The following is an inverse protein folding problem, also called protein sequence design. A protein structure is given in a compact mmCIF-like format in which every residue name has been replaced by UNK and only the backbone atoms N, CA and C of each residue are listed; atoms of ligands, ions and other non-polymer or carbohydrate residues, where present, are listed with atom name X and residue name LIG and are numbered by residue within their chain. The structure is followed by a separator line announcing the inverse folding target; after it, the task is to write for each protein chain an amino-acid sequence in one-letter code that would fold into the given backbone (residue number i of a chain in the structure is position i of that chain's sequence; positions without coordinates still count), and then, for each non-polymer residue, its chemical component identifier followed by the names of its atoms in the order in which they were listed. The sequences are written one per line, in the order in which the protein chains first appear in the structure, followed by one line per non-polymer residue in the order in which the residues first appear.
data_IF_144438790519
#
_entry.id   IF_144438790519
#
_cell.length_a   1.000
_cell.length_b   1.000
_cell.length_c   1.000
_cell.angle_alpha   90.00
_cell.angle_beta   90.00
_cell.angle_gamma   90.00
#
_symmetry.space_group_name_H-M   'P 1'
#
loop_
_entity.id
_entity.type
_entity.pdbx_description
1 polymer ?
#
# COMPACT_ATOMS: atom_id res chain seq x y z
N UNK A 1 2.61 0.54 -23.77
CA UNK A 1 2.13 0.32 -22.38
C UNK A 1 1.88 1.59 -21.89
N UNK A 2 0.71 1.57 -21.33
CA UNK A 2 -0.07 2.53 -20.51
C UNK A 2 1.23 3.26 -19.65
N UNK A 3 1.37 4.37 -19.48
CA UNK A 3 2.19 5.68 -18.79
C UNK A 3 1.58 5.81 -17.23
N UNK A 4 1.72 6.14 -16.20
CA UNK A 4 0.99 6.79 -15.03
C UNK A 4 1.10 7.94 -15.43
N UNK A 5 -0.32 8.26 -15.01
CA UNK A 5 -0.01 10.08 -15.26
C UNK A 5 -0.12 10.81 -14.40
N UNK A 6 0.63 11.63 -14.51
CA UNK A 6 1.11 12.79 -13.48
C UNK A 6 0.16 12.80 -12.06
N UNK A 7 0.59 13.36 -11.14
CA UNK A 7 -0.70 13.93 -10.40
C UNK A 7 -1.32 15.26 -10.24
N UNK A 8 -0.53 16.03 -11.27
CA UNK A 8 -1.30 17.16 -11.64
C UNK A 8 -2.55 16.70 -12.62
N UNK A 9 -1.72 16.13 -13.52
CA UNK A 9 -2.95 15.51 -14.63
C UNK A 9 -4.00 14.52 -14.22
N UNK A 10 -4.54 14.43 -13.00
CA UNK A 10 -4.94 13.57 -12.03
C UNK A 10 -5.61 14.10 -11.51
N UNK A 11 -5.06 15.50 -11.20
CA UNK A 11 -5.96 16.12 -10.18
C UNK A 11 -6.89 17.03 -11.15
N UNK A 12 -6.93 17.65 -12.25
CA UNK A 12 -7.98 18.24 -13.26
C UNK A 12 -8.55 17.06 -13.75
N UNK A 13 -8.17 15.90 -13.97
CA UNK A 13 -9.02 15.12 -14.78
C UNK A 13 -10.31 14.19 -13.79
N UNK A 14 -9.47 14.50 -12.22
CA UNK A 14 -10.96 14.14 -11.02
C UNK A 14 -11.69 15.07 -10.80
N UNK A 15 -11.43 16.48 -10.93
CA UNK A 15 -12.43 17.15 -11.65
C UNK A 15 -14.00 16.92 -12.24
N UNK A 16 -13.37 16.17 -13.37
CA UNK A 16 -14.48 15.74 -14.73
C UNK A 16 -15.38 14.65 -14.29
N UNK A 17 -15.03 14.08 -13.02
CA UNK A 17 -16.09 12.62 -12.44
C UNK A 17 -17.42 12.96 -12.42
N UNK A 18 -17.86 12.01 -12.83
CA UNK A 18 -19.46 12.50 -12.69
C UNK A 18 -19.78 11.74 -11.54
N UNK A 19 -19.20 11.25 -10.90
CA UNK A 19 -19.51 11.04 -9.46
C UNK A 19 -19.73 12.20 -8.16
N UNK A 20 -19.20 12.95 -8.64
CA UNK A 20 -18.42 14.35 -7.75
C UNK A 20 -20.10 15.06 -7.41
N UNK A 21 -20.76 14.93 -7.51
CA UNK A 21 -22.25 15.10 -7.59
C UNK A 21 -23.19 14.37 -6.51
N UNK A 22 -22.47 13.28 -6.47
CA UNK A 22 -23.20 12.09 -5.43
C UNK A 22 -22.45 12.48 -4.11
N UNK A 23 -23.64 12.43 -3.16
CA UNK A 23 -22.93 12.84 -1.53
C UNK A 23 -22.19 12.15 -0.71
N UNK A 24 -22.09 10.66 -1.22
CA UNK A 24 -21.05 9.83 -0.70
C UNK A 24 -19.81 10.03 -0.96
N UNK A 25 -19.37 10.14 -2.79
CA UNK A 25 -18.19 10.46 -3.21
C UNK A 25 -17.48 11.44 -2.85
N UNK A 26 -18.50 13.09 -2.24
CA UNK A 26 -18.31 14.33 -2.49
C UNK A 26 -17.65 13.90 -0.80
N UNK A 27 -18.07 13.36 -0.19
CA UNK A 27 -17.75 13.29 1.12
C UNK A 27 -16.08 12.42 1.48
N UNK A 28 -15.93 11.43 0.78
CA UNK A 28 -15.20 10.67 1.03
C UNK A 28 -13.76 11.73 0.05
N UNK A 29 -14.29 12.01 -0.96
CA UNK A 29 -13.19 13.45 -1.46
C UNK A 29 -12.30 14.22 -0.03
N UNK A 30 -13.90 15.13 0.69
CA UNK A 30 -13.47 15.54 1.52
C UNK A 30 -12.88 14.87 2.72
N UNK A 31 -13.04 13.76 3.01
CA UNK A 31 -12.16 13.02 3.91
C UNK A 31 -11.01 12.44 3.80
N UNK A 32 -10.50 12.17 2.63
CA UNK A 32 -9.42 11.87 2.04
C UNK A 32 -8.03 13.29 2.40
N UNK A 33 -8.72 14.60 2.25
CA UNK A 33 -7.98 15.26 2.76
C UNK A 33 -7.87 15.99 4.15
N UNK A 34 -8.65 15.57 5.05
CA UNK A 34 -9.08 15.95 6.71
C UNK A 34 -7.74 15.06 7.42
N UNK A 35 -6.82 15.89 7.29
CA UNK A 35 -5.92 15.21 8.55
C UNK A 35 -6.76 15.40 10.05
N UNK A 36 -7.75 16.20 10.48
CA UNK A 36 -7.94 16.20 11.56
C UNK A 36 -8.56 14.69 12.11
N UNK A 37 -8.92 13.56 11.41
CA UNK A 37 -9.23 12.36 11.54
C UNK A 37 -8.15 11.93 12.39
N UNK A 38 -6.98 11.92 12.20
CA UNK A 38 -5.87 11.21 12.63
C UNK A 38 -6.16 11.56 14.53
N UNK A 39 -6.51 12.54 14.89
CA UNK A 39 -7.28 13.52 16.37
C UNK A 39 -8.22 12.80 16.97
N UNK A 40 -9.11 11.91 16.29
CA UNK A 40 -10.64 11.54 16.42
C UNK A 40 -10.33 10.21 17.65
N UNK A 41 -11.26 10.38 18.22
CA UNK A 41 -11.75 9.40 19.21
C UNK A 41 -11.43 7.98 18.66
N UNK A 42 -11.56 6.70 18.94
CA UNK A 42 -11.79 5.21 18.55
C UNK A 42 -13.50 5.01 18.21
N UNK A 43 -14.11 5.48 19.42
CA UNK A 43 -15.53 5.68 19.02
C UNK A 43 -16.40 6.37 17.94
N UNK A 44 -16.11 7.93 17.80
CA UNK A 44 -16.23 8.13 16.61
C UNK A 44 -15.65 8.05 14.98
N UNK A 45 -14.43 7.71 15.16
CA UNK A 45 -14.08 6.77 13.85
C UNK A 45 -14.66 5.57 13.51
N UNK A 46 -15.04 4.66 14.54
CA UNK A 46 -15.79 3.45 14.47
C UNK A 46 -17.23 3.76 13.68
N UNK A 47 -17.98 4.83 14.32
CA UNK A 47 -19.12 5.49 13.62
C UNK A 47 -18.63 6.23 12.86
N UNK A 48 -17.99 6.53 11.92
CA UNK A 48 -17.41 7.33 10.47
C UNK A 48 -17.58 6.03 9.80
N UNK A 49 -16.55 4.58 10.18
CA UNK A 49 -16.47 4.17 9.36
C UNK A 49 -17.92 3.11 8.74
N UNK A 50 -18.42 3.55 10.04
CA UNK A 50 -19.68 2.47 10.04
C UNK A 50 -21.11 3.55 8.92
N UNK A 51 -21.12 4.34 9.39
CA UNK A 51 -21.37 5.36 8.27
C UNK A 51 -21.04 5.28 6.77
N UNK A 52 -19.85 4.92 6.16
CA UNK A 52 -18.92 4.78 5.06
C UNK A 52 -19.40 3.94 4.63
N UNK A 53 -19.27 2.80 5.24
CA UNK A 53 -19.98 1.05 4.74
C UNK A 53 -21.24 1.70 4.26
N UNK A 54 -22.40 1.85 5.01
CA UNK A 54 -23.90 1.93 4.75
C UNK A 54 -23.80 2.88 3.51
N UNK A 55 -23.18 3.80 3.29
CA UNK A 55 -22.86 5.25 1.86
C UNK A 55 -22.68 4.34 0.94
N UNK A 56 -21.12 3.44 1.26
CA UNK A 56 -21.03 2.62 0.28
C UNK A 56 -21.88 1.58 -0.57
N UNK A 57 -22.20 0.61 0.41
CA UNK A 57 -23.59 0.36 0.18
C UNK A 57 -24.69 0.72 -0.91
N UNK A 58 -24.88 1.26 -0.52
CA UNK A 58 -26.24 1.81 -1.18
C UNK A 58 -25.62 3.11 -2.72
N UNK A 59 -24.14 3.29 -2.46
CA UNK A 59 -23.97 4.28 -3.76
C UNK A 59 -23.36 2.73 -4.72
N UNK A 60 -23.20 1.63 -4.57
CA UNK A 60 -22.71 0.53 -5.13
C UNK A 60 -24.09 0.25 -5.54
N UNK A 61 -24.79 -0.23 -5.00
CA UNK A 61 -26.51 -0.81 -5.36
C UNK A 61 -27.21 0.08 -6.41
N UNK A 62 -26.79 1.07 -6.55
CA UNK A 62 -27.41 2.15 -7.15
C UNK A 62 -26.77 2.03 -8.48
N UNK A 63 -25.80 2.34 -8.29
CA UNK A 63 -24.82 2.14 -9.95
C UNK A 63 -24.61 0.69 -10.44
N UNK A 64 -24.89 -0.20 -9.48
CA UNK A 64 -24.97 -1.70 -10.25
C UNK A 64 -26.10 -2.40 -10.04
N UNK A 65 -26.46 -3.45 -11.07
CA UNK A 65 -27.16 -4.56 -10.84
C UNK A 65 -26.71 -5.28 -9.96
N UNK A 66 -25.43 -5.60 -10.45
CA UNK A 66 -24.38 -6.97 -10.04
C UNK A 66 -24.79 -6.72 -8.78
N UNK A 67 -24.47 -5.58 -7.75
CA UNK A 67 -23.73 -5.38 -6.23
C UNK A 67 -25.84 -5.53 -5.91
N UNK A 68 -26.38 -4.78 -5.87
CA UNK A 68 -28.26 -5.09 -6.18
C UNK A 68 -28.35 -6.42 -5.59
N UNK A 69 -28.33 -7.08 -6.33
CA UNK A 69 -28.49 -8.75 -6.39
C UNK A 69 -27.49 -9.47 -5.31
N UNK A 70 -25.88 -8.90 -5.46
CA UNK A 70 -25.09 -9.11 -4.68
C UNK A 70 -25.68 -9.07 -3.11
N UNK A 71 -26.27 -7.89 -2.68
CA UNK A 71 -26.72 -7.61 -1.41
C UNK A 71 -27.55 -8.18 -0.60
N UNK A 72 -28.85 -8.35 -2.18
CA UNK A 72 -30.22 -9.14 -2.02
C UNK A 72 -29.94 -10.52 -1.66
N UNK A 73 -28.84 -11.18 -2.21
CA UNK A 73 -28.83 -12.82 -1.83
C UNK A 73 -27.74 -12.67 -0.79
N UNK A 74 -27.15 -12.46 -0.50
CA UNK A 74 -26.35 -12.05 1.04
C UNK A 74 -27.62 -11.78 2.31
N UNK A 75 -28.46 -11.24 1.89
CA UNK A 75 -29.66 -10.67 2.83
C UNK A 75 -28.63 -9.18 3.75
N UNK A 76 -28.21 -8.66 2.81
CA UNK A 76 -28.00 -7.24 3.72
C UNK A 76 -28.42 -6.15 2.85
N UNK A 77 -29.26 -5.20 3.99
CA UNK A 77 -29.81 -4.16 4.01
C UNK A 77 -29.01 -2.95 3.83
N UNK A 78 -28.18 -2.68 3.04
CA UNK A 78 -27.12 -1.56 2.66
C UNK A 78 -27.13 0.11 3.85
N UNK A 79 -28.58 0.03 4.31
CA UNK A 79 -29.24 1.01 5.36
C UNK A 79 -28.82 0.63 6.71
N UNK A 80 -28.88 -0.60 6.96
CA UNK A 80 -28.72 -1.25 8.07
C UNK A 80 -27.41 -2.20 8.36
N UNK A 81 -26.17 -1.71 7.24
CA UNK A 81 -25.11 -2.79 7.29
C UNK A 81 -24.43 -2.38 8.63
N UNK A 82 -23.93 -3.55 8.74
CA UNK A 82 -22.96 -3.23 10.19
C UNK A 82 -21.55 -3.96 9.87
N UNK A 83 -20.30 -3.91 10.42
CA UNK A 83 -18.76 -3.88 10.11
C UNK A 83 -18.90 -5.78 10.16
N UNK A 84 -19.80 -6.66 10.57
CA UNK A 84 -19.45 -8.31 10.54
C UNK A 84 -20.41 -8.60 9.01
N UNK A 85 -21.09 -7.57 8.21
CA UNK A 85 -21.74 -8.32 6.92
C UNK A 85 -20.59 -8.19 5.71
N UNK A 86 -19.31 -7.02 6.17
CA UNK A 86 -18.33 -7.33 5.48
C UNK A 86 -17.71 -8.57 5.04
N UNK A 87 -17.89 -9.54 6.21
CA UNK A 87 -17.70 -11.38 5.78
C UNK A 87 -17.99 -11.51 4.57
N UNK A 88 -19.15 -11.37 4.74
CA UNK A 88 -19.70 -11.97 3.78
C UNK A 88 -19.79 -11.57 1.72
N UNK A 89 -19.25 -10.32 1.87
CA UNK A 89 -18.89 -9.12 0.72
C UNK A 89 -16.93 -9.49 0.26
N UNK A 90 -16.54 -10.23 1.23
CA UNK A 90 -15.50 -10.00 1.50
C UNK A 90 -14.65 -11.13 0.30
N UNK A 91 -13.64 -10.90 -1.11
CA UNK A 91 -13.41 -11.49 -2.00
C UNK A 91 -11.80 -11.46 -1.99
N UNK A 92 -11.80 -13.16 -1.77
CA UNK A 92 -10.10 -13.02 -1.92
C UNK A 92 -9.45 -12.77 -3.26
N UNK A 93 -8.34 -12.30 -3.25
CA UNK A 93 -7.15 -11.34 -4.25
C UNK A 93 -7.41 -12.94 -5.13
N UNK A 94 -7.23 -13.67 -5.36
CA UNK A 94 -6.87 -14.71 -6.21
C UNK A 94 -8.20 -14.93 -7.18
N UNK A 95 -9.50 -14.42 -6.91
CA UNK A 95 -10.85 -14.28 -7.27
C UNK A 95 -10.61 -12.54 -8.78
N UNK A 96 -9.51 -12.10 -8.44
CA UNK A 96 -9.30 -10.39 -9.01
C UNK A 96 -8.13 -10.60 -9.98
N UNK A 97 -7.42 -11.92 -10.14
CA UNK A 97 -6.32 -12.35 -10.82
C UNK A 97 -6.95 -12.26 -12.37
N UNK A 98 -6.06 -11.70 -13.61
CA UNK A 98 -6.14 -11.79 -14.83
C UNK A 98 -7.57 -10.69 -14.95
N UNK A 99 -8.45 -11.05 -15.48
CA UNK A 99 -9.94 -10.60 -16.05
C UNK A 99 -11.10 -10.71 -14.84
N UNK A 100 -10.56 -10.73 -13.58
CA UNK A 100 -11.61 -11.20 -12.47
C UNK A 100 -12.28 -9.87 -12.12
N UNK A 101 -11.12 -8.90 -11.39
CA UNK A 101 -11.91 -7.65 -11.47
C UNK A 101 -12.82 -7.07 -12.28
N UNK A 102 -12.98 -7.19 -13.54
CA UNK A 102 -14.21 -6.81 -14.30
C UNK A 102 -15.41 -6.76 -14.11
N UNK A 103 -15.80 -7.84 -13.27
CA UNK A 103 -16.89 -8.43 -12.70
C UNK A 103 -17.22 -7.70 -11.70
N UNK A 104 -16.69 -7.27 -10.65
CA UNK A 104 -16.85 -6.40 -9.39
C UNK A 104 -16.97 -4.30 -10.23
N UNK A 105 -16.47 -4.31 -11.20
CA UNK A 105 -16.04 -2.85 -11.48
C UNK A 105 -17.88 -2.33 -12.06
N UNK A 106 -17.48 -1.08 -11.57
CA UNK A 106 -18.95 -0.47 -11.75
C UNK A 106 -18.92 0.03 -13.77
N UNK A 107 -19.89 -0.22 -14.33
CA UNK A 107 -20.04 -0.21 -15.71
C UNK A 107 -19.96 1.09 -16.33
N UNK A 108 -20.43 1.77 -15.19
CA UNK A 108 -20.07 3.49 -16.26
C UNK A 108 -18.99 4.06 -15.02
N UNK A 109 -17.90 3.79 -14.50
CA UNK A 109 -16.54 4.06 -13.89
C UNK A 109 -16.22 5.29 -14.64
N UNK A 110 -15.41 6.02 -14.00
CA UNK A 110 -14.74 7.39 -14.91
C UNK A 110 -13.63 7.10 -15.66
N UNK A 111 -13.66 7.00 -16.91
CA UNK A 111 -12.01 6.69 -17.75
C UNK A 111 -11.21 7.92 -17.80
N UNK A 112 -10.39 7.24 -17.95
CA UNK A 112 -8.96 8.26 -17.77
C UNK A 112 -7.83 7.97 -16.71
N UNK A 113 -8.33 7.17 -15.78
CA UNK A 113 -7.30 6.48 -14.67
C UNK A 113 -6.39 5.78 -15.11
N UNK A 114 -5.77 4.49 -14.01
CA UNK A 114 -4.65 3.99 -14.33
C UNK A 114 -4.63 2.30 -13.67
N UNK A 115 -4.39 1.54 -14.49
CA UNK A 115 -4.76 -0.16 -13.94
C UNK A 115 -3.22 -0.58 -13.42
N UNK A 116 -3.28 -0.83 -11.84
CA UNK A 116 -2.03 -1.21 -11.42
C UNK A 116 -2.58 -3.00 -11.72
N UNK A 117 -1.00 -3.54 -11.52
CA UNK A 117 -0.74 -4.41 -11.81
C UNK A 117 0.14 -5.08 -10.34
N UNK A 118 -0.21 -6.40 -10.09
CA UNK A 118 0.64 -7.26 -9.07
C UNK A 118 1.96 -7.50 -9.98
N UNK A 119 3.11 -8.00 -8.69
CA UNK A 119 4.50 -7.78 -9.57
C UNK A 119 4.38 -9.47 -10.71
N UNK A 120 2.86 -10.72 -9.72
CA UNK A 120 2.84 -11.82 -10.94
C UNK A 120 4.12 -12.77 -10.50
N UNK A 121 4.93 -12.55 -9.30
CA UNK A 121 6.15 -13.44 -9.00
C UNK A 121 5.55 -15.22 -8.31
N UNK A 122 4.30 -15.20 -8.22
CA UNK A 122 3.71 -16.85 -7.84
C UNK A 122 3.50 -17.63 -9.39
N UNK A 123 4.05 -16.80 -10.46
CA UNK A 123 3.47 -17.48 -11.80
C UNK A 123 2.25 -17.60 -12.13
N UNK A 124 1.22 -17.18 -11.11
CA UNK A 124 -0.07 -16.64 -11.71
C UNK A 124 -0.28 -15.40 -12.43
N UNK A 125 -1.96 -15.53 -12.88
CA UNK A 125 -1.51 -14.29 -13.62
C UNK A 125 -1.93 -13.10 -12.61
N UNK A 126 -1.14 -11.85 -12.88
CA UNK A 126 -1.36 -10.51 -11.64
C UNK A 126 -2.67 -10.50 -11.31
N UNK A 127 -2.79 -9.46 -10.87
CA UNK A 127 -3.93 -8.98 -10.55
C UNK A 127 -3.56 -7.99 -10.77
N UNK A 128 -4.90 -7.16 -11.44
CA UNK A 128 -5.41 -6.21 -12.48
C UNK A 128 -6.78 -4.96 -12.25
N UNK A 129 -5.87 -4.04 -11.10
CA UNK A 129 -7.23 -3.42 -10.38
C UNK A 129 -7.23 -1.84 -11.37
N UNK A 130 -8.05 -1.50 -11.87
CA UNK A 130 -8.65 -0.35 -12.53
C UNK A 130 -9.06 0.78 -11.19
N UNK A 131 -8.06 2.06 -11.48
CA UNK A 131 -8.40 3.48 -10.72
C UNK A 131 -8.58 4.26 -11.44
N UNK A 132 -9.83 4.90 -11.26
CA UNK A 132 -10.45 6.21 -11.75
C UNK A 132 -9.34 7.64 -11.18
N UNK A 133 -9.16 8.51 -11.98
CA UNK A 133 -8.73 9.75 -11.83
C UNK A 133 -8.71 9.96 -10.70
N UNK A 134 -10.05 10.31 -10.01
CA UNK A 134 -10.69 10.62 -8.42
C UNK A 134 -9.94 9.69 -7.50
N UNK A 135 -10.32 8.21 -7.48
CA UNK A 135 -9.54 7.46 -6.60
C UNK A 135 -8.48 7.46 -6.71
N UNK A 136 -7.44 7.81 -7.77
CA UNK A 136 -6.11 8.05 -7.97
C UNK A 136 -5.42 9.31 -6.80
N UNK A 137 -6.45 10.41 -6.72
CA UNK A 137 -6.16 12.04 -6.28
C UNK A 137 -6.65 11.74 -4.84
N UNK A 138 -7.79 10.96 -4.27
CA UNK A 138 -8.15 10.58 -3.09
C UNK A 138 -6.95 9.88 -2.04
N UNK A 139 -6.73 8.53 -2.90
CA UNK A 139 -5.40 7.86 -2.67
C UNK A 139 -3.72 8.08 -2.47
N UNK A 140 -3.46 9.10 -3.38
CA UNK A 140 -2.52 9.99 -2.91
C UNK A 140 -2.45 10.75 -1.99
N UNK A 141 -3.70 11.82 -1.58
CA UNK A 141 -3.96 12.27 -0.85
C UNK A 141 -3.88 12.39 0.63
N UNK A 142 -4.79 10.57 1.25
CA UNK A 142 -4.71 9.95 2.16
C UNK A 142 -3.41 9.44 2.38
N UNK A 143 -3.01 8.53 1.80
CA UNK A 143 -1.96 8.17 2.24
C UNK A 143 -0.64 8.87 2.44
N UNK A 144 -0.60 10.24 1.79
CA UNK A 144 0.29 11.00 2.09
C UNK A 144 0.01 12.18 3.47
N UNK A 145 -1.09 11.95 3.77
CA UNK A 145 -1.40 12.43 5.03
C UNK A 145 -1.28 11.15 6.47
N UNK A 146 -1.13 10.00 6.09
CA UNK A 146 -1.60 9.15 6.92
C UNK A 146 0.50 8.88 6.89
N UNK A 147 1.12 8.82 5.72
CA UNK A 147 2.71 9.12 6.30
C UNK A 147 3.22 10.20 7.23
N UNK A 148 2.77 11.50 6.68
CA UNK A 148 2.84 12.74 7.54
C UNK A 148 2.76 12.20 8.73
N UNK A 149 1.27 11.77 9.55
CA UNK A 149 1.04 11.47 10.68
C UNK A 149 1.99 10.41 11.52
N UNK A 150 2.44 9.59 10.51
CA UNK A 150 3.28 8.38 11.47
C UNK A 150 4.62 8.93 11.30
N UNK A 151 5.09 9.53 10.87
CA UNK A 151 6.70 9.94 10.38
C UNK A 151 6.62 11.19 11.07
N UNK A 152 5.55 11.97 11.65
CA UNK A 152 5.56 13.23 12.46
C UNK A 152 6.11 14.66 11.57
N UNK A 153 6.07 15.53 12.11
CA UNK A 153 5.84 16.69 11.21
C UNK A 153 7.57 17.47 10.48
N UNK A 154 8.47 16.03 10.45
CA UNK A 154 9.78 16.51 9.58
C UNK A 154 9.53 16.17 8.03
N UNK A 155 8.36 16.16 7.55
CA UNK A 155 8.17 15.55 6.21
C UNK A 155 6.88 16.91 5.91
N UNK A 156 8.12 18.07 5.49
CA UNK A 156 6.87 19.21 5.09
C UNK A 156 6.98 19.60 3.42
N UNK A 157 6.34 19.64 2.57
CA UNK A 157 6.11 19.88 0.98
C UNK A 157 7.17 20.64 0.84
N UNK A 158 7.88 20.34 -0.40
CA UNK A 158 8.93 20.79 -0.82
C UNK A 158 10.41 20.50 -0.38
N UNK A 159 10.19 19.73 1.10
CA UNK A 159 11.68 19.87 1.45
C UNK A 159 11.80 17.91 1.65
N UNK A 160 13.61 18.17 1.59
CA UNK A 160 13.73 16.32 1.72
C UNK A 160 14.06 16.04 0.63
N UNK A 161 14.78 14.93 0.37
CA UNK A 161 15.02 14.29 -0.94
C UNK A 161 14.95 12.97 -0.96
N UNK A 162 14.04 11.94 -1.77
CA UNK A 162 13.61 10.78 -1.86
C UNK A 162 14.48 10.46 -2.60
N UNK A 163 15.45 8.49 -2.55
CA UNK A 163 15.82 8.26 -2.96
C UNK A 163 15.37 6.42 -3.52
N UNK A 164 14.46 6.12 -4.37
CA UNK A 164 13.94 4.56 -5.14
C UNK A 164 14.89 4.05 -4.98
N UNK A 165 15.11 3.20 -5.02
CA UNK A 165 15.75 1.77 -5.29
C UNK A 165 14.81 0.97 -7.01
N UNK A 166 14.75 1.73 -7.47
CA UNK A 166 13.71 1.13 -8.60
C UNK A 166 14.18 1.82 -9.48
N UNK A 167 14.10 1.68 -10.91
CA UNK A 167 14.22 1.98 -12.30
C UNK A 167 12.60 3.20 -12.23
N UNK A 168 12.80 4.20 -12.70
CA UNK A 168 11.80 5.17 -13.31
C UNK A 168 10.46 4.36 -14.08
N UNK A 169 10.81 3.46 -15.11
CA UNK A 169 9.59 2.58 -15.70
C UNK A 169 8.81 1.85 -14.84
N UNK A 170 9.58 1.43 -13.72
CA UNK A 170 8.54 0.73 -12.92
C UNK A 170 7.31 1.09 -12.45
N UNK A 171 7.25 2.09 -12.51
CA UNK A 171 5.95 3.02 -11.79
C UNK A 171 4.85 2.36 -12.95
N UNK A 172 5.39 2.68 -14.02
CA UNK A 172 3.55 2.42 -15.25
C UNK A 172 3.76 0.74 -14.81
N UNK A 173 4.24 0.10 -13.98
CA UNK A 173 4.11 -1.55 -13.49
C UNK A 173 3.77 -1.68 -12.32
N UNK A 174 4.22 -1.50 -11.28
CA UNK A 174 4.36 -1.72 -10.01
C UNK A 174 3.51 -0.67 -9.33
N UNK A 175 2.61 -1.14 -8.13
CA UNK A 175 1.45 -0.21 -7.94
C UNK A 175 2.51 0.61 -6.81
N UNK A 176 3.67 -0.01 -6.03
CA UNK A 176 4.52 0.27 -4.87
C UNK A 176 5.01 1.53 -5.65
N UNK A 177 5.93 1.70 -6.68
CA UNK A 177 6.49 2.51 -7.12
C UNK A 177 5.72 3.72 -7.61
N UNK A 178 4.56 3.01 -8.32
CA UNK A 178 3.17 4.27 -8.52
C UNK A 178 3.15 5.38 -7.90
N UNK A 179 2.42 4.72 -6.42
CA UNK A 179 2.13 5.25 -5.36
C UNK A 179 3.03 6.04 -4.96
N UNK A 180 4.05 5.25 -4.43
CA UNK A 180 5.43 6.45 -3.91
C UNK A 180 5.32 7.84 -5.16
N UNK A 181 6.09 7.29 -6.31
CA UNK A 181 5.71 8.74 -7.04
C UNK A 181 4.75 9.45 -7.19
N UNK A 182 3.23 9.23 -7.06
CA UNK A 182 2.48 9.98 -7.03
C UNK A 182 2.61 11.00 -5.23
N UNK A 183 2.74 10.10 -4.50
CA UNK A 183 2.89 10.75 -3.02
C UNK A 183 4.01 11.50 -3.54
N UNK A 184 4.66 11.71 -4.12
CA UNK A 184 6.23 12.49 -3.82
C UNK A 184 5.67 13.76 -4.60
N UNK A 185 5.49 13.47 -5.96
CA UNK A 185 5.02 14.37 -6.55
C UNK A 185 3.70 15.47 -5.61
N UNK A 186 2.80 14.59 -5.56
CA UNK A 186 1.89 15.59 -4.58
C UNK A 186 2.51 16.67 -3.72
N UNK A 187 3.74 15.89 -2.70
CA UNK A 187 3.92 16.91 -1.35
C UNK A 187 5.38 17.59 -2.12
N UNK A 188 5.65 17.56 -3.82
CA UNK A 188 6.64 18.30 -4.47
C UNK A 188 8.19 17.73 -3.86
N UNK A 189 8.23 16.67 -3.24
CA UNK A 189 9.57 16.32 -3.08
C UNK A 189 10.34 15.66 -4.27
N UNK A 190 11.64 16.41 -4.07
CA UNK A 190 12.79 15.42 -5.37
C UNK A 190 12.57 13.95 -5.12
N UNK A 191 12.07 13.22 -6.05
CA UNK A 191 12.79 11.90 -6.16
C UNK A 191 14.05 11.29 -7.54
N UNK A 192 14.70 10.13 -6.85
CA UNK A 192 15.75 10.16 -7.27
C UNK A 192 15.49 8.35 -7.64
N UNK A 193 15.24 7.99 -8.64
CA UNK A 193 15.63 6.84 -9.39
C UNK A 193 16.89 6.15 -9.10
N UNK A 194 17.15 5.29 -8.25
CA UNK A 194 18.53 5.00 -8.06
C UNK A 194 19.06 3.76 -8.86
N UNK A 195 18.52 2.95 -10.05
CA UNK A 195 18.71 2.30 -10.95
C UNK A 195 18.08 2.34 -12.60
N UNK A 196 18.45 2.19 -13.34
CA UNK A 196 18.10 2.06 -14.30
C UNK A 196 18.09 0.57 -14.98
N UNK A 197 17.39 0.13 -15.93
CA UNK A 197 16.97 -1.29 -16.84
C UNK A 197 17.69 -0.99 -17.90
N UNK A 198 18.75 -2.47 -17.20
CA UNK A 198 19.87 -3.14 -18.43
C UNK A 198 19.91 -3.05 -19.83
N UNK A 199 20.22 -2.55 -21.13
CA UNK A 199 19.89 -2.33 -21.96
C UNK A 199 19.22 -3.77 -23.41
N UNK A 200 20.39 -4.97 -22.45
CA UNK A 200 20.33 -6.29 -23.05
C UNK A 200 19.36 -7.05 -22.68
N UNK A 201 18.27 -7.16 -22.09
CA UNK A 201 17.71 -7.61 -21.49
C UNK A 201 16.04 -8.37 -22.17
N UNK A 202 16.50 -9.24 -23.01
CA UNK A 202 15.64 -10.35 -23.58
C UNK A 202 15.03 -10.70 -22.71
N UNK A 203 13.95 -10.74 -22.45
CA UNK A 203 12.86 -11.81 -21.50
C UNK A 203 12.80 -11.79 -20.48
N UNK A 204 11.63 -12.32 -19.47
CA UNK A 204 11.34 -12.19 -17.89
C UNK A 204 11.48 -10.76 -17.42
N UNK A 205 11.41 -11.14 -15.88
CA UNK A 205 10.36 -10.26 -15.76
C UNK A 205 11.12 -8.39 -15.22
N UNK A 206 10.99 -7.21 -15.27
CA UNK A 206 11.92 -6.22 -15.58
C UNK A 206 12.33 -5.97 -14.28
N UNK A 207 12.40 -6.40 -13.18
CA UNK A 207 13.11 -6.42 -11.91
C UNK A 207 14.08 -7.03 -11.66
N UNK A 208 14.68 -8.06 -12.53
CA UNK A 208 15.15 -8.67 -12.71
C UNK A 208 16.90 -8.13 -13.45
N UNK A 209 16.40 -7.10 -14.09
CA UNK A 209 17.20 -6.32 -15.13
C UNK A 209 17.55 -5.02 -14.66
N UNK A 210 16.89 -4.82 -13.52
CA UNK A 210 17.74 -3.51 -12.75
C UNK A 210 19.52 -3.28 -12.50
N UNK A 211 20.11 -2.55 -12.59
CA UNK A 211 21.40 -1.88 -12.71
C UNK A 211 21.06 -0.50 -11.69
N UNK A 212 22.45 -0.98 -10.49
CA UNK A 212 22.31 0.09 -9.74
C UNK A 212 22.84 1.63 -10.69
N UNK A 213 22.37 3.13 -11.07
CA UNK A 213 22.93 3.74 -11.45
C UNK A 213 23.60 4.49 -10.13
N UNK A 214 24.89 4.40 -10.53
CA UNK A 214 25.86 5.14 -9.11
C UNK A 214 26.12 6.81 -9.07
N UNK A 215 25.64 6.86 -10.39
CA UNK A 215 25.60 8.33 -10.20
C UNK A 215 25.08 8.86 -9.13
N UNK A 216 23.59 8.56 -9.72
CA UNK A 216 22.03 9.13 -9.24
C UNK A 216 21.92 9.08 -7.53
N UNK A 217 22.69 7.93 -7.24
CA UNK A 217 23.02 6.94 -5.93
C UNK A 217 24.53 8.05 -4.82
N UNK A 218 25.04 8.31 -5.71
CA UNK A 218 26.11 9.06 -4.91
C UNK A 218 25.81 10.68 -4.81
N UNK A 219 24.40 11.01 -5.81
CA UNK A 219 23.93 12.48 -5.90
C UNK A 219 22.84 12.41 -4.69
N UNK A 220 22.40 11.88 -4.22
CA UNK A 220 21.79 11.53 -3.41
C UNK A 220 22.40 11.00 -1.61
N UNK A 221 23.36 10.55 -1.88
CA UNK A 221 24.32 10.36 -0.88
C UNK A 221 24.80 11.47 -0.22
N UNK A 222 25.67 12.48 -1.43
CA UNK A 222 26.13 13.79 -1.09
C UNK A 222 25.30 15.02 -0.36
N UNK A 223 23.81 15.13 -1.29
CA UNK A 223 22.99 15.77 -0.74
C UNK A 223 23.05 16.30 0.84
N UNK A 224 22.66 17.64 0.86
CA UNK A 224 22.60 18.39 2.04
C UNK A 224 20.92 18.22 2.33
N UNK A 225 19.90 17.89 1.17
CA UNK A 225 18.62 17.81 1.52
C UNK A 225 18.40 17.07 2.96
N UNK A 226 17.34 17.41 3.68
CA UNK A 226 16.89 17.10 4.60
C UNK A 226 15.27 16.96 4.98
N UNK A 227 14.66 15.75 5.29
CA UNK A 227 15.06 14.45 5.55
C UNK A 227 15.29 13.81 4.51
N UNK A 228 16.31 12.72 4.08
CA UNK A 228 16.40 11.35 3.16
C UNK A 228 15.78 10.75 3.87
N UNK A 229 14.65 10.05 2.34
CA UNK A 229 13.85 9.13 2.40
C UNK A 229 14.04 8.02 1.23
N UNK A 230 14.78 6.68 1.88
CA UNK A 230 15.21 5.90 1.00
C UNK A 230 14.15 4.53 0.86
N UNK A 231 13.70 4.83 0.17
CA UNK A 231 12.70 4.08 -0.94
C UNK A 231 13.23 2.43 -1.09
N UNK A 232 12.94 1.13 -1.11
CA UNK A 232 12.87 -0.14 -1.39
C UNK A 232 12.39 -1.25 -1.25
N UNK A 233 12.51 -2.10 -1.93
CA UNK A 233 12.03 -3.17 -1.31
C UNK A 233 13.05 -3.93 0.08
N UNK A 234 12.49 -5.21 0.22
CA UNK A 234 13.45 -5.63 1.67
C UNK A 234 14.56 -6.08 1.38
N UNK A 235 14.61 -6.16 -0.16
CA UNK A 235 15.80 -7.52 -0.80
C UNK A 235 16.65 -6.38 -1.11
N UNK A 236 16.30 -5.22 -1.94
CA UNK A 236 17.47 -4.22 -2.38
C UNK A 236 18.00 -3.60 -1.09
N UNK A 237 17.59 -3.11 0.07
CA UNK A 237 18.02 -2.68 1.63
C UNK A 237 19.14 -3.83 1.85
N UNK A 238 18.89 -5.24 1.71
CA UNK A 238 19.67 -6.33 1.82
C UNK A 238 21.08 -6.29 1.05
N UNK A 239 20.94 -6.37 -0.01
CA UNK A 239 21.55 -6.04 -0.98
C UNK A 239 22.70 -5.19 -0.73
N UNK A 240 22.06 -3.78 -0.99
CA UNK A 240 22.93 -2.73 -0.55
C UNK A 240 24.04 -2.92 0.68
N UNK A 241 22.97 -3.38 1.85
CA UNK A 241 23.94 -3.63 3.17
C UNK A 241 25.00 -4.74 2.85
N UNK A 242 24.51 -5.76 2.06
CA UNK A 242 25.88 -6.50 1.84
C UNK A 242 27.15 -6.40 1.63
N UNK A 243 27.00 -5.11 0.10
CA UNK A 243 27.67 -5.03 -0.83
C UNK A 243 28.89 -3.50 0.53
N UNK A 244 28.12 -2.67 1.03
CA UNK A 244 28.75 -2.35 1.85
C UNK A 244 29.26 -2.89 2.92
N UNK A 245 29.31 -3.70 3.46
CA UNK A 245 29.34 -4.43 4.57
C UNK A 245 30.30 -5.63 4.61
N UNK A 246 30.11 -5.73 3.47
CA UNK A 246 31.36 -6.96 2.62
C UNK A 246 32.63 -5.93 2.47
N UNK A 247 32.87 -4.66 2.13
CA UNK A 247 33.92 -3.88 2.36
C UNK A 247 34.76 -4.40 3.64
N UNK A 248 36.23 -4.71 3.49
CA UNK A 248 36.77 -5.05 4.24
C UNK A 248 37.42 -2.95 4.94
N UNK A 249 37.85 -3.56 5.76
CA UNK A 249 38.39 -2.14 6.66
C UNK A 249 38.88 -1.11 6.11
N UNK A 250 39.86 -1.18 5.21
CA UNK A 250 40.57 -0.52 3.87
C UNK A 250 40.15 -0.12 3.05
N UNK A 251 39.00 -1.02 2.31
CA UNK A 251 38.28 -0.17 1.74
C UNK A 251 36.76 0.88 1.70
N UNK A 252 36.71 0.24 2.91
CA UNK A 252 35.05 1.17 4.13
C UNK A 252 36.29 2.90 4.32
N UNK A 253 37.63 2.68 4.60
CA UNK A 253 38.11 3.73 4.45
C UNK A 253 38.50 4.33 3.38
N UNK A 254 38.71 3.97 2.46
CA UNK A 254 39.21 4.72 0.81
C UNK A 254 37.51 5.01 0.57
N UNK A 255 37.00 4.43 0.90
CA UNK A 255 35.24 4.58 0.34
C UNK A 255 35.16 6.26 1.46
N UNK A 256 34.94 5.95 2.22
CA UNK A 256 34.67 6.99 3.15
C UNK A 256 35.80 8.69 2.80
N UNK A 257 36.98 8.21 2.09
CA UNK A 257 37.68 9.47 1.74
C UNK A 257 37.29 10.03 0.73
N UNK A 258 36.81 9.27 0.16
CA UNK A 258 36.63 9.26 -1.53
C UNK A 258 35.21 9.89 -2.07
N UNK A 259 34.14 9.42 -0.98
CA UNK A 259 32.53 9.64 -1.14
C UNK A 259 32.02 10.27 0.26
N UNK A 260 32.65 10.80 1.24
CA UNK A 260 32.50 11.07 2.54
C UNK A 260 31.55 10.01 3.05
N UNK A 261 31.47 9.32 3.10
CA UNK A 261 30.02 8.30 3.46
C UNK A 261 30.22 7.11 3.65
N UNK A 262 30.68 6.29 4.91
CA UNK A 262 30.49 5.79 5.29
C UNK A 262 30.45 5.89 6.97
N UNK A 263 29.18 5.38 7.75
CA UNK A 263 28.04 4.93 7.43
C UNK A 263 26.94 5.66 6.95
N UNK A 264 25.91 5.47 5.97
CA UNK A 264 25.40 6.60 5.40
C UNK A 264 24.47 7.07 5.90
N UNK A 265 24.69 8.55 6.53
CA UNK A 265 23.73 9.16 7.18
C UNK A 265 22.25 9.93 6.39
N UNK A 266 21.50 9.77 6.50
CA UNK A 266 20.30 10.07 6.13
C UNK A 266 19.88 11.17 6.78
N UNK A 267 20.26 11.78 7.32
CA UNK A 267 20.20 13.34 8.41
C UNK A 267 19.04 13.24 9.30
N UNK A 268 18.46 14.50 9.55
CA UNK A 268 17.64 14.17 10.32
C UNK A 268 16.47 14.00 10.30
N UNK A 269 15.50 13.21 10.95
CA UNK A 269 14.14 12.31 10.54
C UNK A 269 14.68 11.48 9.42
N UNK A 270 15.63 11.03 8.76
CA UNK A 270 16.02 10.19 7.94
C UNK A 270 15.92 9.01 8.28
N UNK A 271 14.74 8.52 7.63
CA UNK A 271 14.38 6.77 7.31
C UNK A 271 14.52 5.84 6.29
N UNK A 272 14.51 4.87 6.38
CA UNK A 272 14.34 3.43 5.38
C UNK A 272 12.48 2.68 5.20
N UNK A 273 12.49 3.06 3.97
CA UNK A 273 10.85 2.91 3.75
C UNK A 273 10.73 1.63 2.76
N UNK A 274 10.16 0.46 3.16
CA UNK A 274 10.15 -0.56 2.70
C UNK A 274 8.65 -1.09 2.64
N UNK A 275 8.66 -1.68 1.12
CA UNK A 275 7.22 -2.10 0.65
C UNK A 275 7.25 -3.34 -0.29
N UNK A 276 6.57 -3.80 -0.40
CA UNK A 276 6.37 -5.05 -1.68
C UNK A 276 7.15 -6.55 -0.81
N UNK A 277 6.57 -7.48 -1.33
CA UNK A 277 7.76 -8.36 -1.06
C UNK A 277 9.12 -9.30 -1.80
N UNK A 278 9.91 -10.00 -0.88
CA UNK A 278 11.09 -10.75 -1.48
C UNK A 278 11.34 -10.44 -3.34
N UNK A 279 10.20 -10.65 -3.47
CA UNK A 279 9.81 -10.43 -5.37
C UNK A 279 10.92 -11.92 -5.65
N UNK A 280 10.61 -12.90 -5.50
CA UNK A 280 11.59 -13.89 -5.83
C UNK A 280 13.20 -14.05 -5.01
N UNK A 281 13.66 -13.18 -4.99
CA UNK A 281 14.63 -13.04 -4.44
C UNK A 281 14.91 -14.00 -2.51
N UNK A 282 15.58 -14.78 -2.60
CA UNK A 282 15.79 -15.50 -1.37
C UNK A 282 16.49 -14.30 -0.90
N UNK A 283 16.00 -13.66 0.48
CA UNK A 283 16.24 -13.01 1.68
C UNK A 283 16.37 -13.41 3.05
N UNK A 284 16.93 -12.80 3.89
CA UNK A 284 16.84 -13.15 5.30
C UNK A 284 15.63 -12.28 5.93
N UNK A 285 15.01 -13.08 7.33
CA UNK A 285 14.14 -12.79 8.06
C UNK A 285 14.30 -11.45 8.03
N UNK A 286 13.21 -10.61 8.13
CA UNK A 286 12.90 -9.24 7.67
C UNK A 286 13.83 -8.12 9.29
N UNK A 287 14.14 -8.63 10.11
CA UNK A 287 14.79 -8.21 11.85
C UNK A 287 15.96 -8.56 11.37
N UNK A 288 16.75 -9.63 10.52
CA UNK A 288 18.52 -9.54 9.92
C UNK A 288 18.53 -8.35 9.36
N UNK A 289 17.91 -8.21 7.75
CA UNK A 289 17.61 -6.98 7.34
C UNK A 289 17.97 -5.65 8.04
N UNK A 290 17.00 -5.58 8.70
CA UNK A 290 17.23 -4.28 9.88
C UNK A 290 18.54 -4.20 10.28
N UNK A 291 18.51 -5.00 10.58
CA UNK A 291 19.95 -5.35 12.03
C UNK A 291 21.37 -4.77 10.97
N UNK A 292 21.45 -5.67 9.83
CA UNK A 292 22.69 -5.22 9.12
C UNK A 292 22.79 -4.04 8.34
N UNK A 293 20.94 -3.35 8.13
CA UNK A 293 21.05 -2.16 7.40
C UNK A 293 21.87 -0.89 8.36
N UNK A 294 21.24 -1.05 9.41
CA UNK A 294 21.75 -0.19 10.96
C UNK A 294 23.57 -0.60 10.83
N UNK A 295 23.64 -0.99 10.35
CA UNK A 295 25.47 -1.07 10.09
C UNK A 295 26.03 -0.13 9.31
N UNK A 296 25.19 -0.04 8.39
CA UNK A 296 25.66 0.67 6.56
C UNK A 296 24.82 2.45 6.87
N UNK A 297 23.43 2.28 8.00
CA UNK A 297 23.10 3.92 7.54
C UNK A 297 22.73 3.88 8.94
N UNK A 298 22.65 5.22 9.18
CA UNK A 298 22.42 6.32 10.38
C UNK A 298 21.58 7.15 9.81
N UNK A 299 20.85 7.79 11.14
CA UNK A 299 20.03 8.73 11.25
C UNK A 299 19.82 9.82 12.24
N UNK A 300 19.33 10.91 12.05
CA UNK A 300 19.41 11.55 13.10
C UNK A 300 18.42 11.77 13.69
N UNK A 301 18.03 11.24 15.20
CA UNK A 301 16.76 11.92 16.07
C UNK A 301 16.01 13.49 16.05
N UNK A 302 14.55 13.17 15.01
CA UNK A 302 14.72 14.66 14.58
C UNK A 302 14.18 15.75 15.66
N UNK A 303 14.24 15.13 17.16
CA UNK A 303 13.73 16.40 18.24
C UNK A 303 15.16 16.49 18.51
N UNK A 304 15.99 15.84 18.68
CA UNK A 304 17.26 15.69 19.64
C UNK A 304 18.38 16.05 18.92
N UNK A 305 18.59 16.00 17.53
CA UNK A 305 19.89 15.67 16.61
C UNK A 305 20.81 15.30 16.73
N UNK A 306 20.66 13.86 17.99
CA UNK A 306 21.60 13.44 17.76
C UNK A 306 21.22 12.30 16.89
N UNK A 307 22.17 10.99 16.74
CA UNK A 307 22.72 10.11 15.69
C UNK A 307 22.24 9.39 16.30
N UNK A 308 21.16 8.24 16.07
CA UNK A 308 20.60 7.50 16.30
C UNK A 308 20.59 5.86 15.03
N UNK A 309 20.39 4.93 15.24
CA UNK A 309 20.12 3.82 14.23
C UNK A 309 19.64 4.19 13.31
N UNK A 310 19.32 4.15 12.27
CA UNK A 310 18.51 4.34 11.20
C UNK A 310 17.17 3.83 11.32
N UNK A 311 15.95 4.69 11.43
CA UNK A 311 14.74 3.97 11.70
C UNK A 311 14.20 3.47 10.55
N UNK A 312 13.23 2.36 10.45
CA UNK A 312 12.25 1.51 9.67
C UNK A 312 11.01 1.83 9.43
N UNK A 313 10.42 1.93 8.08
CA UNK A 313 8.79 1.91 8.15
C UNK A 313 8.90 1.28 7.15
N UNK A 314 8.14 -0.03 7.56
CA UNK A 314 7.19 -1.17 6.02
C UNK A 314 6.00 -0.65 5.69
N UNK A 315 5.66 -0.70 4.42
CA UNK A 315 4.43 -0.43 3.73
C UNK A 315 3.95 -1.70 3.51
N UNK A 316 3.22 -2.30 4.40
CA UNK A 316 1.77 -3.07 3.91
C UNK A 316 0.84 -2.63 2.67
N UNK A 317 1.18 -2.39 1.90
CA UNK A 317 0.50 -2.40 0.64
C UNK A 317 0.26 -3.18 -0.69
N UNK A 318 -1.44 -3.17 -0.64
CA UNK A 318 -1.49 -3.86 -2.01
C UNK A 318 -2.39 -3.83 -3.21
N UNK A 319 -1.89 -4.30 -4.38
CA UNK A 319 -2.85 -3.92 -5.51
C UNK A 319 -4.36 -3.33 -5.64
N UNK A 320 -4.79 -4.68 -4.60
CA UNK A 320 -6.40 -4.07 -4.12
C UNK A 320 -6.82 -3.32 -3.70
N UNK A 321 -5.78 -2.12 -2.79
CA UNK A 321 -6.22 -1.59 -1.83
C UNK A 321 -5.47 0.05 -2.34
N UNK A 322 -6.58 1.36 -2.09
CA UNK A 322 -6.20 2.46 -2.02
C UNK A 322 -5.45 2.99 -1.11
N UNK A 323 -5.38 2.64 0.01
CA UNK A 323 -4.98 2.83 1.22
C UNK A 323 -4.04 1.64 1.66
N UNK A 324 -2.46 1.94 2.19
CA UNK A 324 -2.02 1.14 3.09
C UNK A 324 -2.04 1.00 4.49
N UNK A 325 -1.29 -0.09 5.05
CA UNK A 325 -1.36 -0.09 6.23
C UNK A 325 0.73 0.50 6.64
N UNK A 326 0.74 1.16 7.16
CA UNK A 326 2.31 1.96 7.68
C UNK A 326 2.95 1.71 8.68
N UNK A 327 3.90 1.06 9.05
CA UNK A 327 4.84 0.80 10.09
C UNK A 327 4.60 2.52 11.03
N UNK A 328 4.36 2.71 12.26
CA UNK A 328 4.94 3.85 13.38
C UNK A 328 6.65 4.30 13.16
N UNK A 329 6.63 5.25 12.47
CA UNK A 329 8.57 5.94 13.01
C UNK A 329 9.15 4.68 13.91
N UNK A 330 9.68 4.10 13.46
CA UNK A 330 10.82 3.72 13.87
C UNK A 330 10.63 2.16 15.05
N UNK A 331 8.83 2.38 15.04
CA UNK A 331 8.19 0.77 15.96
C UNK A 331 8.22 -0.23 15.23
N UNK A 332 7.67 -0.27 14.22
CA UNK A 332 7.76 -1.61 13.11
C UNK A 332 6.14 -1.89 13.47
N UNK A 333 5.41 -1.30 13.73
CA UNK A 333 3.46 -1.61 13.76
C UNK A 333 2.64 -1.03 12.96
N UNK A 334 2.04 -1.87 12.26
CA UNK A 334 1.20 -1.12 11.44
C UNK A 334 0.04 -0.66 11.71
N UNK A 335 -0.36 0.81 11.20
CA UNK A 335 -1.12 1.50 11.25
C UNK A 335 -2.40 1.68 10.24
N UNK A 336 -3.41 1.29 9.72
CA UNK A 336 -4.54 1.90 8.62
C UNK A 336 -4.61 3.27 8.75
N UNK A 337 -5.12 3.70 7.54
CA UNK A 337 -5.44 5.03 7.41
C UNK A 337 -7.26 4.84 8.16
N UNK A 338 -7.31 6.06 8.72
CA UNK A 338 -8.51 5.80 9.56
C UNK A 338 -10.30 5.46 9.08
N UNK A 339 -9.95 5.97 7.79
CA UNK A 339 -11.15 5.37 7.19
C UNK A 339 -11.42 4.13 6.62
N UNK A 340 -10.37 3.12 6.12
CA UNK A 340 -10.16 2.32 6.60
C UNK A 340 -10.99 1.28 7.46
N UNK A 341 -11.56 0.06 7.29
CA UNK A 341 -11.56 -0.97 8.46
C UNK A 341 -11.15 -1.94 8.27
N UNK A 342 -10.13 -2.45 9.10
CA UNK A 342 -9.47 -3.50 8.58
C UNK A 342 -9.91 -4.69 9.73
N UNK A 343 -10.22 -5.90 9.59
CA UNK A 343 -11.00 -6.36 10.04
C UNK A 343 -9.96 -8.26 10.41
N UNK A 344 -10.48 -8.57 11.03
CA UNK A 344 -9.67 -10.17 10.46
C UNK A 344 -10.91 -11.17 11.26
N UNK A 345 -10.55 -12.58 9.67
CA UNK A 345 -11.01 -13.45 9.94
C UNK A 345 -10.41 -14.53 10.88
N UNK A 346 -11.62 -15.97 11.14
CA UNK A 346 -10.84 -16.85 11.82
C UNK A 346 -9.88 -18.05 10.30
N UNK A 347 -9.16 -17.87 10.58
CA UNK A 347 -8.32 -18.82 9.26
C UNK A 347 -8.90 -19.87 8.48
N UNK A 348 -9.84 -21.00 9.69
CA UNK A 348 -10.26 -22.07 9.41
C UNK A 348 -11.82 -21.56 9.28
N UNK A 349 -12.46 -20.89 9.88
CA UNK A 349 -13.64 -21.05 9.46
C UNK A 349 -14.34 -19.44 8.83
N UNK A 350 -13.98 -18.64 8.35
CA UNK A 350 -13.79 -17.53 7.80
C UNK A 350 -14.36 -16.62 8.36
N UNK A 351 -15.39 -16.58 9.73
CA UNK A 351 -15.98 -15.97 10.93
C UNK A 351 -15.18 -14.57 11.15
N UNK A 352 -15.79 -13.56 11.37
CA UNK A 352 -15.13 -12.40 11.80
C UNK A 352 -14.76 -12.77 13.21
N UNK A 353 -13.71 -11.81 13.78
CA UNK A 353 -13.12 -12.49 14.64
C UNK A 353 -12.41 -11.28 15.83
N UNK A 354 -12.80 -10.93 16.94
CA UNK A 354 -12.13 -9.86 17.39
C UNK A 354 -11.32 -9.49 18.41
N UNK A 355 -10.51 -10.95 18.67
CA UNK A 355 -9.54 -11.28 20.17
C UNK A 355 -8.47 -10.54 19.33
N UNK A 356 -7.98 -10.17 20.51
CA UNK A 356 -6.20 -9.16 20.25
C UNK A 356 -5.41 -10.38 20.62
N UNK A 357 -4.44 -10.24 20.23
CA UNK A 357 -3.24 -10.68 20.47
C UNK A 357 -3.34 -12.42 19.95
N UNK A 358 -4.23 -12.77 18.88
CA UNK A 358 -4.23 -13.49 18.01
C UNK A 358 -4.15 -13.64 16.52
N UNK A 359 -3.47 -14.32 15.96
CA UNK A 359 -3.01 -14.54 14.21
C UNK A 359 -4.67 -14.93 13.75
N UNK A 360 -5.03 -13.92 12.91
CA UNK A 360 -5.84 -14.18 11.69
C UNK A 360 -5.70 -13.44 10.41
N UNK A 361 -7.03 -13.90 9.82
CA UNK A 361 -6.83 -13.60 8.07
C UNK A 361 -7.46 -12.31 7.88
N UNK A 362 -5.87 -11.69 7.92
CA UNK A 362 -6.52 -10.10 7.10
C UNK A 362 -7.47 -9.92 6.71
N UNK A 363 -8.52 -9.15 6.39
CA UNK A 363 -9.59 -8.79 5.75
C UNK A 363 -9.40 -7.39 5.58
N UNK A 364 -9.81 -6.31 4.54
CA UNK A 364 -9.77 -5.08 4.14
C UNK A 364 -11.28 -4.63 3.65
N UNK A 365 -11.90 -3.46 3.94
CA UNK A 365 -12.87 -2.09 3.44
C UNK A 365 -11.73 -0.87 3.30
N UNK A 366 -12.09 -0.91 2.22
CA UNK A 366 -11.23 0.40 1.78
C UNK A 366 -12.41 1.67 1.06
N UNK A 367 -13.29 2.30 1.99
CA UNK A 367 -14.34 2.93 1.83
C UNK A 367 -14.08 4.48 0.25
N UNK A 368 -12.88 4.90 -0.15
CA UNK A 368 -12.09 5.74 -0.92
C UNK A 368 -12.40 4.73 -2.16
N UNK A 369 -12.41 3.81 -2.61
CA UNK A 369 -12.55 2.94 -3.65
C UNK A 369 -14.30 3.77 -4.23
N UNK A 370 -14.29 4.11 -5.74
CA UNK A 370 -15.94 4.18 -5.85
C UNK A 370 -16.10 3.29 -7.31
N UNK A 371 -14.83 2.83 -8.04
CA UNK A 371 -14.83 2.12 -9.40
C UNK A 371 -15.75 0.47 -8.97
N UNK A 372 -14.82 -0.01 -7.55
CA UNK A 372 -15.77 -1.17 -7.32
C UNK A 372 -15.90 -1.32 -5.83
N UNK A 373 -16.52 -1.95 -4.91
CA UNK A 373 -16.98 -2.29 -3.54
C UNK A 373 -15.43 -2.82 -3.25
N UNK A 374 -14.39 -2.13 -2.63
CA UNK A 374 -13.20 -2.68 -2.14
C UNK A 374 -13.22 -3.43 -0.84
N UNK A 375 -14.14 -4.63 -0.34
CA UNK A 375 -13.82 -5.74 0.44
C UNK A 375 -13.30 -7.29 0.09
N UNK A 376 -12.22 -6.81 0.64
CA UNK A 376 -11.28 -8.40 0.16
C UNK A 376 -10.09 -8.62 1.29
N UNK A 377 -9.90 -9.93 1.02
CA UNK A 377 -8.74 -11.02 1.37
C UNK A 377 -7.60 -10.72 1.12
N UNK A 378 -6.27 -10.24 0.93
CA UNK A 378 -5.09 -10.49 -0.07
C UNK A 378 -4.76 -11.91 0.52
N UNK A 379 -5.15 -12.27 1.33
CA UNK A 379 -3.74 -13.60 1.75
C UNK A 379 -3.26 -14.14 2.63
N UNK A 380 -2.89 -12.90 3.53
CA UNK A 380 -2.13 -12.29 4.59
C UNK A 380 -2.37 -12.61 5.97
N UNK A 381 -1.65 -13.64 6.52
CA UNK A 381 -1.98 -13.68 8.52
C UNK A 381 -1.32 -12.39 9.01
N UNK A 382 -1.97 -11.84 9.92
CA UNK A 382 -1.80 -10.67 10.94
C UNK A 382 -1.74 -10.54 12.46
N UNK A 383 -1.35 -10.29 13.30
CA UNK A 383 -1.61 -10.08 14.60
C UNK A 383 -2.00 -9.03 15.18
N UNK A 384 -3.71 -8.79 15.60
CA UNK A 384 -4.11 -7.76 15.71
C UNK A 384 -3.81 -7.62 17.27
N UNK A 385 -3.50 -6.00 17.76
CA UNK A 385 -2.81 -5.88 19.05
C UNK A 385 -3.87 -4.44 19.95
N UNK A 386 -3.85 -4.52 20.59
CA UNK A 386 -4.44 -2.87 21.11
C UNK A 386 -3.63 -1.92 21.10
N UNK A 387 -4.03 -0.68 20.28
CA UNK A 387 -3.73 0.17 20.67
C UNK A 387 -4.32 1.93 21.31
N UNK A 388 -3.49 2.56 22.01
CA UNK A 388 -4.13 3.75 22.59
C UNK A 388 -4.93 4.60 21.27
N UNK A 389 -4.58 4.55 20.07
CA UNK A 389 -4.57 5.59 18.94
C UNK A 389 -5.49 4.24 18.05
N UNK A 390 -6.03 5.59 17.38
CA UNK A 390 -7.53 5.11 16.26
C UNK A 390 -8.88 4.27 16.66
N UNK A 391 -9.04 2.92 16.15
CA UNK A 391 -9.72 2.44 17.10
C UNK A 391 -9.40 1.50 18.29
N UNK A 392 -8.09 1.26 18.86
CA UNK A 392 -7.85 0.51 19.89
C UNK A 392 -6.86 -0.64 19.21
N UNK A 393 -6.58 -0.64 17.89
CA UNK A 393 -5.94 -1.83 17.16
C UNK A 393 -4.56 -1.66 16.27
N UNK A 394 -3.62 -2.36 15.93
CA UNK A 394 -2.74 -2.06 15.08
C UNK A 394 -2.36 -3.43 14.97
N UNK A 395 -1.61 -3.62 13.81
CA UNK A 395 -1.69 -4.89 13.17
C UNK A 395 0.14 -5.13 13.39
N UNK A 396 0.34 -6.38 13.38
CA UNK A 396 1.51 -7.23 13.06
C UNK A 396 1.22 -7.96 12.23
N UNK A 397 2.39 -7.98 10.82
CA UNK A 397 2.17 -8.98 9.87
C UNK A 397 2.79 -9.98 10.22
N UNK A 398 2.30 -11.09 10.56
CA UNK A 398 3.12 -12.76 10.58
C UNK A 398 3.44 -13.51 9.72
N UNK A 399 2.90 -13.44 7.85
CA UNK A 399 2.68 -14.64 7.32
C UNK A 399 1.80 -14.15 6.32
N UNK A 400 2.17 -15.04 5.01
CA UNK A 400 1.35 -15.51 4.09
C UNK A 400 0.91 -16.88 3.82
N UNK A 401 -0.90 -16.57 3.53
CA UNK A 401 -1.19 -18.31 3.35
C UNK A 401 -0.41 -18.91 2.54
N UNK A 402 -0.43 -19.97 2.59
CA UNK A 402 -0.28 -21.62 2.07
C UNK A 402 -1.28 -21.49 0.57
N UNK A 403 -0.17 -22.19 -0.39
CA UNK A 403 -1.10 -22.82 -1.41
C UNK A 403 -2.26 -23.12 -1.10
N UNK A 404 -2.03 -24.36 -0.29
CA UNK A 404 -3.16 -24.90 0.21
C UNK A 404 -4.35 -23.86 1.27
N UNK A 405 -3.85 -23.33 2.04
CA UNK A 405 -5.00 -22.21 2.83
C UNK A 405 -5.38 -21.45 2.19
N UNK A 406 -4.64 -21.00 0.65
CA UNK A 406 -5.37 -20.55 -0.41
C UNK A 406 -6.19 -20.61 -1.24
N UNK A 407 -6.22 -21.97 -1.41
CA UNK A 407 -7.22 -22.58 -2.27
C UNK A 407 -8.36 -23.29 -1.73
N UNK A 408 -8.08 -23.20 0.15
CA UNK A 408 -9.50 -23.56 0.97
C UNK A 408 -10.24 -22.46 1.07
N UNK A 409 -9.65 -21.34 1.10
CA UNK A 409 -10.59 -19.75 1.31
C UNK A 409 -11.09 -19.48 -0.02
N UNK A 410 -10.56 -19.53 -1.33
CA UNK A 410 -10.83 -19.60 -2.44
C UNK A 410 -12.43 -20.28 -2.83
N UNK A 411 -12.36 -21.70 -2.37
CA UNK A 411 -13.37 -22.59 -2.45
C UNK A 411 -14.54 -22.18 -1.53
N UNK A 412 -14.29 -21.71 -0.10
CA UNK A 412 -15.35 -21.21 1.06
C UNK A 412 -15.87 -20.00 0.44
N UNK A 413 -14.97 -18.70 0.19
CA UNK A 413 -15.37 -17.65 -0.33
C UNK A 413 -16.02 -17.29 -1.67
N UNK A 414 -15.11 -17.99 -2.49
CA UNK A 414 -15.37 -18.14 -3.79
C UNK A 414 -17.01 -18.63 -4.56
N UNK A 415 -17.12 -20.02 -3.75
CA UNK A 415 -18.31 -21.41 -4.49
C UNK A 415 -19.82 -19.64 -3.99
N UNK A 416 -20.06 -19.18 -2.74
CA UNK A 416 -21.19 -18.30 -2.93
C UNK A 416 -21.15 -17.60 -4.13
N UNK A 417 -20.22 -16.61 -4.44
CA UNK A 417 -19.72 -15.65 -5.66
C UNK A 417 -19.85 -16.44 -6.61
N UNK A 418 -19.27 -17.21 -7.11
CA UNK A 418 -19.66 -18.06 -8.58
C UNK A 418 -21.06 -18.80 -8.94
N UNK A 419 -21.37 -18.99 -7.74
CA UNK A 419 -23.14 -19.36 -7.95
C UNK A 419 -24.18 -18.41 -8.24
N UNK A 420 -23.95 -17.33 -7.60
CA UNK A 420 -24.16 -15.84 -7.79
C UNK A 420 -23.92 -15.12 -9.29
N UNK A 421 -22.97 -15.28 -9.70
CA UNK A 421 -22.37 -14.87 -11.14
C UNK A 421 -23.24 -16.18 -12.10
N UNK A 422 -23.14 -16.93 -11.73
CA UNK A 422 -23.46 -18.05 -12.70
C UNK A 422 -25.16 -18.12 -12.97
N UNK A 423 -25.98 -17.57 -11.73
CA UNK A 423 -27.91 -17.35 -12.03
C UNK A 423 -28.05 -16.65 -12.15
N UNK A 424 -27.29 -15.50 -12.06
CA UNK A 424 -27.27 -14.15 -12.51
C UNK A 424 -26.97 -13.54 -13.81
N UNK A 425 -27.05 -14.61 -14.50
CA UNK A 425 -27.30 -14.74 -16.39
C UNK A 425 -25.95 -13.51 -17.24
N UNK A 426 -25.36 -13.35 -15.90
CA UNK A 426 -24.03 -12.17 -16.58
C UNK A 426 -23.14 -12.90 -17.66
N UNK A 427 -23.32 -14.16 -18.14
CA UNK A 427 -22.50 -14.77 -19.45
C UNK A 427 -23.83 -15.19 -20.68
N UNK A 428 -24.38 -14.19 -21.19
CA UNK A 428 -24.96 -14.36 -22.66
C UNK A 428 -24.89 -12.94 -23.10
#
# INVERSE_FOLDING_TARGET
MEKLPTFEYLEEKAKESRFLNDPHVRRLVELSEDRSLFEKSPEYLAQLRRDLLRSSLDFFARNSEFYQKLFESQGIDPSAAEPEDLAKLAVPSDLLRGNGIERFLLPNRDPGGFTFRSSGTSGKDPVRIYRSPLELVAMTKANANLFEYVYGDYLKPGQGLALFLAAEELKNHLNFVAFVDLALQYKKIKLIYGMDLAHDASGGPLWKKLVPNKQKILEFVRSRDEPKLFFSAPAGVHLLSEQFGSLGLVKRIIYKLATGAPPINLGRGGTIVTGGGSKGFQVPEYDVIVREARKVFRAEDPSTGKEVPVPFMDVLGMTETLTALLDKYGVMQKIPHPLQEVFLLDPKTYKPMDDYNKDGLLAIFDPLAVSWLEVFIPGDIVRQIPSERYYGREFIYVRRLTEEEGWNLQRACGGTLEELMYRGGALQ
#
